data_IF_549050415533
#
_entry.id   IF_549050415533
#
_cell.length_a   1.000
_cell.length_b   1.000
_cell.length_c   1.000
_cell.angle_alpha   90.00
_cell.angle_beta   90.00
_cell.angle_gamma   90.00
#
_symmetry.space_group_name_H-M   'P 1'
#
loop_
_entity.id
_entity.type
_entity.pdbx_description
1 polymer ?
#
# COMPACT_ATOMS: atom_id res chain seq x y z
N UNK A 1 -1.95 16.98 -28.07
CA UNK A 1 -2.68 16.07 -28.76
C UNK A 1 -1.36 15.07 -29.26
N UNK A 2 -1.25 13.51 -29.01
CA UNK A 2 -1.84 12.52 -28.13
C UNK A 2 -0.61 11.24 -28.27
N UNK A 3 -0.11 11.02 -26.72
CA UNK A 3 0.78 10.01 -26.64
C UNK A 3 -0.16 9.65 -25.50
N UNK A 4 -1.05 8.76 -26.36
CA UNK A 4 -1.97 8.02 -25.14
C UNK A 4 -1.17 6.38 -25.10
N UNK A 5 -0.39 6.50 -24.06
CA UNK A 5 0.32 5.33 -23.62
C UNK A 5 -0.50 4.42 -22.97
N UNK A 6 -0.49 3.49 -23.95
CA UNK A 6 -1.67 2.42 -23.47
C UNK A 6 -0.88 1.58 -22.25
N UNK A 7 -1.61 1.25 -21.21
CA UNK A 7 -1.29 0.48 -20.20
C UNK A 7 -0.69 -0.84 -20.73
N UNK A 8 0.43 -1.10 -19.93
CA UNK A 8 1.09 -2.23 -20.43
C UNK A 8 0.23 -3.31 -19.64
N UNK A 9 -0.26 -4.44 -19.99
CA UNK A 9 -1.14 -5.37 -19.20
C UNK A 9 0.35 -6.29 -18.75
N UNK A 10 0.81 -5.87 -17.56
CA UNK A 10 1.84 -6.98 -17.15
C UNK A 10 1.21 -8.07 -16.91
N UNK A 11 1.47 -9.20 -17.44
CA UNK A 11 1.13 -10.84 -17.37
C UNK A 11 2.26 -11.59 -16.18
N UNK A 12 1.40 -11.63 -14.71
CA UNK A 12 2.19 -12.04 -13.92
C UNK A 12 2.47 -11.61 -12.49
N UNK A 13 1.04 -12.43 -11.79
CA UNK A 13 1.17 -11.92 -10.02
C UNK A 13 0.15 -10.45 -9.95
N UNK A 14 -1.23 -10.52 -9.77
CA UNK A 14 -1.50 -9.84 -8.99
C UNK A 14 -0.87 -9.89 -7.54
N UNK A 15 -0.05 -8.72 -7.29
CA UNK A 15 0.29 -8.28 -5.71
C UNK A 15 -1.03 -8.10 -5.25
N UNK A 16 -1.82 -8.73 -4.50
CA UNK A 16 -3.21 -8.69 -3.85
C UNK A 16 -2.36 -8.60 -2.28
N UNK A 17 -1.60 -7.99 -1.86
CA UNK A 17 -0.74 -6.97 -0.75
C UNK A 17 -2.67 -6.36 -0.16
N UNK A 18 -2.86 -6.07 0.74
CA UNK A 18 -3.90 -5.72 1.29
C UNK A 18 -3.00 -3.85 1.30
N UNK A 19 -2.03 -3.96 1.38
CA UNK A 19 -1.18 -2.44 1.92
C UNK A 19 -1.15 -2.24 0.55
N UNK A 20 -0.77 -3.09 -0.86
CA UNK A 20 -0.62 -2.32 -2.27
C UNK A 20 -2.47 -1.96 -2.22
N UNK A 21 -3.12 -2.51 -2.18
CA UNK A 21 -4.65 -2.08 -2.29
C UNK A 21 -5.11 -0.97 -1.60
N UNK A 22 -5.11 -0.93 -0.74
CA UNK A 22 -5.08 0.20 0.68
C UNK A 22 -4.22 1.51 0.08
N UNK A 23 -3.25 1.39 -0.27
CA UNK A 23 -2.25 2.69 -1.13
C UNK A 23 -3.18 3.06 -2.22
N UNK A 24 -3.48 2.38 -3.38
CA UNK A 24 -4.51 2.28 -4.38
C UNK A 24 -5.41 3.41 -4.25
N UNK A 25 -6.27 2.93 -3.37
CA UNK A 25 -7.42 3.81 -2.84
C UNK A 25 -7.41 4.88 -1.82
N UNK A 26 -5.95 5.27 -0.82
CA UNK A 26 -6.11 6.04 -0.16
C UNK A 26 -5.14 7.21 -1.09
N UNK A 27 -4.60 6.92 -2.05
CA UNK A 27 -3.56 8.02 -3.03
C UNK A 27 -4.24 7.97 -4.43
N UNK A 28 -5.70 7.44 -4.15
CA UNK A 28 -6.34 7.52 -5.52
C UNK A 28 -5.70 7.67 -7.06
N UNK A 29 -4.71 6.58 -6.79
CA UNK A 29 -3.54 6.27 -8.07
C UNK A 29 -3.54 4.53 -8.20
N UNK A 30 -3.79 4.18 -9.34
CA UNK A 30 -3.28 2.94 -10.09
C UNK A 30 -2.14 2.61 -10.40
N UNK A 31 -0.97 3.60 -10.58
CA UNK A 31 0.32 3.40 -10.89
C UNK A 31 1.14 2.63 -9.51
N UNK A 32 0.76 2.45 -8.36
CA UNK A 32 1.34 2.21 -7.14
C UNK A 32 1.34 0.56 -7.57
N UNK A 33 3.14 0.76 -7.04
CA UNK A 33 3.84 -0.52 -7.16
C UNK A 33 4.14 -1.00 -5.82
N UNK A 34 4.34 -2.01 -5.28
CA UNK A 34 5.19 -2.80 -4.05
C UNK A 34 6.55 -1.90 -2.99
N UNK A 35 7.09 -0.91 -4.54
CA UNK A 35 8.15 -0.71 -3.86
C UNK A 35 8.06 0.86 -3.67
N UNK A 36 6.54 1.55 -3.96
CA UNK A 36 6.39 2.81 -3.85
C UNK A 36 6.01 3.48 -2.90
N UNK A 37 7.23 4.41 -2.23
CA UNK A 37 7.13 4.44 -1.41
C UNK A 37 5.57 5.46 -0.90
N UNK A 38 5.09 5.64 -0.12
CA UNK A 38 3.70 6.45 0.52
C UNK A 38 3.98 7.93 0.15
N UNK A 39 4.68 8.75 0.62
CA UNK A 39 5.48 10.15 1.11
C UNK A 39 5.63 10.45 -0.53
N UNK A 40 6.09 9.58 -1.54
CA UNK A 40 6.62 10.29 -2.70
C UNK A 40 5.61 9.90 -3.89
N UNK A 41 4.73 8.84 -3.44
CA UNK A 41 3.44 8.74 -3.96
C UNK A 41 1.89 9.97 -3.77
N UNK A 42 2.45 10.61 -2.78
CA UNK A 42 1.44 11.89 -2.57
C UNK A 42 0.39 11.72 -0.93
N UNK A 43 0.80 10.50 -0.52
CA UNK A 43 0.76 10.44 0.84
C UNK A 43 1.57 11.26 1.64
N UNK A 44 0.65 11.82 2.66
CA UNK A 44 0.85 12.60 4.16
C UNK A 44 0.38 11.98 5.48
N UNK A 45 0.69 12.75 6.59
CA UNK A 45 0.23 12.58 7.73
C UNK A 45 -1.01 12.24 7.79
N UNK A 46 -2.10 12.98 7.10
CA UNK A 46 -3.70 13.24 7.28
C UNK A 46 -3.81 12.11 7.17
N UNK A 47 -3.53 11.38 5.83
CA UNK A 47 -4.15 10.20 5.13
C UNK A 47 -3.31 9.10 5.55
N UNK A 48 -2.32 8.88 6.83
CA UNK A 48 -2.46 7.35 7.71
C UNK A 48 -3.46 7.02 8.04
N UNK A 49 -4.19 8.04 9.11
CA UNK A 49 -5.24 7.07 9.55
C UNK A 49 -6.22 6.96 8.47
N UNK A 50 -6.64 7.19 7.53
CA UNK A 50 -7.17 6.70 6.11
C UNK A 50 -6.93 5.41 5.87
N UNK A 51 -5.64 5.12 6.02
CA UNK A 51 -4.49 4.06 5.17
C UNK A 51 -4.74 3.03 6.60
N UNK A 52 -4.62 3.19 7.49
CA UNK A 52 -4.82 2.08 8.40
C UNK A 52 -5.87 1.61 8.48
N UNK A 53 -7.34 2.48 8.33
CA UNK A 53 -8.56 1.88 8.42
C UNK A 53 -9.09 1.11 6.82
N UNK A 54 -8.44 1.58 5.70
CA UNK A 54 -8.37 0.85 4.45
C UNK A 54 -8.01 -0.28 4.89
N UNK A 55 -6.78 -0.69 4.94
CA UNK A 55 -5.97 -1.47 5.38
C UNK A 55 -6.84 -2.82 6.41
N UNK A 56 -7.46 -2.13 7.81
CA UNK A 56 -8.13 -2.93 8.85
C UNK A 56 -9.50 -3.85 7.61
N UNK A 57 -9.93 -2.72 7.15
CA UNK A 57 -11.45 -3.46 6.34
C UNK A 57 -10.63 -4.37 5.70
N UNK A 58 -9.54 -4.29 4.69
CA UNK A 58 -9.33 -5.37 3.81
C UNK A 58 -8.43 -6.70 4.62
N UNK A 59 -7.74 -6.72 5.44
CA UNK A 59 -7.34 -7.20 6.44
C UNK A 59 -7.43 -7.88 7.58
N UNK A 60 -8.82 -7.10 7.99
CA UNK A 60 -9.32 -7.62 9.50
C UNK A 60 -7.84 -7.20 10.35
N UNK A 61 -7.15 -6.45 10.20
CA UNK A 61 -6.20 -6.33 11.31
C UNK A 61 -5.67 -5.39 11.41
N UNK A 62 -5.75 -4.70 12.49
CA UNK A 62 -5.35 -3.15 12.67
C UNK A 62 -3.87 -3.14 12.61
N UNK A 63 -3.12 -2.11 11.76
CA UNK A 63 -1.64 -2.15 11.65
C UNK A 63 -1.18 -0.66 13.04
N UNK A 64 -0.27 -1.12 13.55
CA UNK A 64 0.49 0.58 14.16
C UNK A 64 0.58 1.40 13.28
N UNK A 65 0.31 2.33 14.17
CA UNK A 65 0.93 4.21 13.44
C UNK A 65 2.06 4.13 12.88
N UNK A 66 2.61 3.83 13.72
CA UNK A 66 4.20 3.65 13.87
C UNK A 66 4.87 2.85 13.15
N UNK A 67 4.39 1.69 11.88
CA UNK A 67 4.73 1.07 11.42
C UNK A 67 5.06 1.74 9.88
N UNK A 68 4.11 2.46 9.52
CA UNK A 68 3.77 3.50 8.60
C UNK A 68 4.69 4.84 8.36
N UNK A 69 5.54 5.04 9.63
CA UNK A 69 6.36 5.95 9.52
C UNK A 69 7.84 5.07 9.65
N UNK A 70 7.97 4.20 10.01
CA UNK A 70 9.45 3.11 9.76
C UNK A 70 9.69 2.69 8.83
N UNK A 71 8.28 2.30 7.96
CA UNK A 71 8.04 1.37 6.83
C UNK A 71 7.17 2.17 5.89
N UNK A 72 7.71 2.83 4.65
CA UNK A 72 6.63 3.53 3.73
C UNK A 72 6.63 2.79 2.53
N UNK A 73 7.11 1.48 2.19
CA UNK A 73 6.67 0.77 0.68
C UNK A 73 5.22 -0.29 1.46
N UNK A 74 4.49 -1.12 0.59
CA UNK A 74 3.69 -1.98 0.64
C UNK A 74 4.67 -3.23 1.13
N UNK A 75 5.56 -3.83 0.36
CA UNK A 75 6.65 -4.98 0.50
C UNK A 75 7.17 -4.65 1.97
N UNK A 76 8.04 -3.75 2.22
CA UNK A 76 7.86 -3.84 3.74
C UNK A 76 6.79 -3.78 5.09
N UNK A 77 5.88 -3.23 4.78
CA UNK A 77 4.79 -3.11 5.51
C UNK A 77 3.92 -4.71 5.83
N UNK A 78 3.98 -5.13 4.72
CA UNK A 78 3.34 -6.25 4.18
C UNK A 78 4.10 -7.48 5.63
N UNK A 79 5.85 -7.20 4.63
CA UNK A 79 6.78 -8.18 5.54
C UNK A 79 6.46 -8.13 7.49
N UNK A 80 6.33 -6.43 7.82
CA UNK A 80 6.36 -6.76 9.22
C UNK A 80 5.43 -6.92 9.93
N UNK A 81 3.81 -6.89 8.86
CA UNK A 81 2.25 -7.43 9.60
C UNK A 81 2.69 -8.70 9.32
N UNK A 82 3.13 -9.62 8.27
CA UNK A 82 3.40 -10.96 8.47
C UNK A 82 4.06 -11.05 10.05
N UNK A 83 5.25 -10.21 10.28
CA UNK A 83 6.89 -11.10 11.44
C UNK A 83 5.20 -10.74 12.63
N UNK A 84 4.32 -9.65 12.75
CA UNK A 84 3.61 -9.73 13.63
C UNK A 84 3.15 -10.40 13.52
N UNK A 85 2.00 -11.16 13.46
CA UNK A 85 1.02 -12.12 12.98
C UNK A 85 1.50 -13.72 12.97
N UNK A 86 2.56 -13.72 12.50
CA UNK A 86 3.71 -14.96 12.24
C UNK A 86 4.08 -15.21 14.20
N UNK A 87 4.39 -14.67 14.70
CA UNK A 87 4.56 -14.38 16.09
C UNK A 87 3.40 -15.35 17.66
N UNK A 88 2.48 -15.68 16.71
CA UNK A 88 1.29 -16.19 17.79
C UNK A 88 1.20 -17.67 17.59
#
# INVERSE_FOLDING_TARGET
>A
MSAVSMPRPDDGESSDSHWLQAFREVLNSTEVDDDTDFFEGGGHSMLIPKLLLCYESLSGCRPPIRLVFEFSTPRELEAEMAMLQGGR
#
